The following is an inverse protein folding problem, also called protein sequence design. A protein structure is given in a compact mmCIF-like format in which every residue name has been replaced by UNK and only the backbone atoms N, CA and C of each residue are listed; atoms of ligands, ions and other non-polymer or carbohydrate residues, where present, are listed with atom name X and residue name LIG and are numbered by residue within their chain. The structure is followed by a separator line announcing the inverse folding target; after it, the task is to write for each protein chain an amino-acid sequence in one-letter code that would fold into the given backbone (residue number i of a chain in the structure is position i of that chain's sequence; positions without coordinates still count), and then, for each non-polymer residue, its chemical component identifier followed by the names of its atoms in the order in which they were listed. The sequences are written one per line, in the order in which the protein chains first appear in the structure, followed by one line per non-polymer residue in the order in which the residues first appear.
data_IF_159597824291
#
_entry.id   IF_159597824291
#
_cell.length_a   1.000
_cell.length_b   1.000
_cell.length_c   1.000
_cell.angle_alpha   90.00
_cell.angle_beta   90.00
_cell.angle_gamma   90.00
#
_symmetry.space_group_name_H-M   'P 1'
#
loop_
_entity.id
_entity.type
_entity.pdbx_description
1 polymer ?
#
# COMPACT_ATOMS: atom_id res chain seq x y z
N UNK A 1 30.32 -4.93 -2.85
CA UNK A 1 30.43 -6.18 -3.72
C UNK A 1 29.46 -5.75 -4.50
N UNK A 2 29.54 -5.48 -6.25
CA UNK A 2 28.98 -4.96 -6.96
C UNK A 2 28.16 -6.53 -8.06
N UNK A 3 27.05 -6.97 -7.70
CA UNK A 3 26.30 -7.41 -8.32
C UNK A 3 26.05 -6.63 -9.78
N UNK A 4 27.16 -7.70 -10.96
CA UNK A 4 26.61 -6.98 -12.14
C UNK A 4 25.16 -7.60 -12.80
N UNK A 5 24.65 -6.83 -13.64
CA UNK A 5 23.40 -6.90 -13.90
C UNK A 5 23.01 -8.45 -14.36
N UNK A 6 24.49 -9.02 -15.43
CA UNK A 6 24.05 -10.03 -15.84
C UNK A 6 23.55 -11.37 -14.75
N UNK A 7 23.82 -10.56 -13.60
CA UNK A 7 24.02 -11.85 -12.33
C UNK A 7 22.61 -11.99 -11.72
N UNK A 8 22.23 -10.46 -11.82
CA UNK A 8 20.84 -10.13 -11.50
C UNK A 8 19.86 -10.77 -12.33
N UNK A 9 20.04 -10.53 -13.34
CA UNK A 9 18.98 -11.64 -14.50
C UNK A 9 19.23 -12.96 -14.70
N UNK A 10 20.38 -13.47 -14.36
CA UNK A 10 20.02 -15.13 -13.65
C UNK A 10 19.48 -15.01 -12.61
N UNK A 11 19.26 -14.07 -11.26
CA UNK A 11 18.95 -14.99 -10.24
C UNK A 11 17.57 -14.66 -10.53
N UNK A 12 16.55 -13.34 -11.53
CA UNK A 12 15.36 -13.29 -12.03
C UNK A 12 14.90 -14.38 -12.70
N UNK A 13 16.21 -14.49 -13.82
CA UNK A 13 15.74 -15.48 -15.29
C UNK A 13 15.80 -17.13 -14.85
N UNK A 14 16.54 -17.90 -13.67
CA UNK A 14 16.77 -18.64 -13.53
C UNK A 14 15.56 -19.31 -12.63
N UNK A 15 14.49 -18.67 -12.45
CA UNK A 15 13.33 -18.77 -11.82
C UNK A 15 12.20 -18.42 -12.78
N UNK A 16 12.25 -18.30 -13.92
CA UNK A 16 11.85 -18.66 -15.09
C UNK A 16 12.12 -19.06 -16.54
N UNK A 17 13.49 -19.67 -16.94
CA UNK A 17 14.34 -19.38 -18.01
C UNK A 17 14.80 -20.61 -18.20
N UNK A 18 14.78 -21.68 -17.66
CA UNK A 18 15.81 -23.08 -18.46
C UNK A 18 14.59 -24.49 -18.71
N UNK A 19 13.43 -24.44 -18.97
CA UNK A 19 12.28 -25.48 -19.35
C UNK A 19 11.84 -24.70 -20.41
N UNK A 20 12.11 -24.26 -21.53
CA UNK A 20 11.51 -24.26 -22.81
C UNK A 20 11.89 -24.62 -23.39
N UNK A 21 12.94 -25.84 -24.08
CA UNK A 21 12.48 -26.40 -25.11
C UNK A 21 12.46 -28.20 -25.07
N UNK A 22 11.27 -28.41 -24.64
CA UNK A 22 10.86 -29.75 -25.27
C UNK A 22 9.38 -29.81 -24.95
N UNK A 23 8.21 -29.63 -25.88
CA UNK A 23 6.89 -30.26 -26.37
C UNK A 23 5.89 -30.11 -24.99
N UNK A 24 5.01 -29.24 -25.21
CA UNK A 24 3.60 -29.67 -25.09
C UNK A 24 3.06 -29.94 -23.96
N UNK A 25 3.52 -29.18 -22.81
CA UNK A 25 2.25 -29.18 -21.39
C UNK A 25 2.04 -27.60 -20.78
N UNK A 26 0.90 -27.00 -20.84
CA UNK A 26 0.68 -25.77 -19.93
C UNK A 26 1.79 -26.33 -18.59
N UNK A 27 2.14 -24.70 -17.93
CA UNK A 27 2.33 -24.46 -16.49
C UNK A 27 3.12 -23.47 -16.66
N UNK A 28 2.61 -22.36 -15.68
CA UNK A 28 4.05 -20.89 -14.97
C UNK A 28 4.47 -22.31 -14.37
N UNK A 29 5.65 -22.34 -13.91
CA UNK A 29 6.21 -23.05 -12.99
C UNK A 29 5.95 -21.95 -11.40
N UNK A 30 5.05 -22.20 -10.35
CA UNK A 30 4.93 -21.90 -9.18
C UNK A 30 5.94 -22.65 -8.12
N UNK A 31 6.12 -22.19 -7.39
CA UNK A 31 6.96 -22.92 -6.31
C UNK A 31 6.42 -23.99 -5.79
N UNK A 32 4.92 -24.47 -5.77
CA UNK A 32 4.28 -25.00 -5.39
C UNK A 32 4.22 -26.57 -6.37
N UNK A 33 4.78 -26.33 -7.45
CA UNK A 33 5.44 -27.54 -7.97
C UNK A 33 6.57 -28.40 -7.81
N UNK A 34 7.51 -27.75 -6.93
CA UNK A 34 8.41 -28.54 -6.07
C UNK A 34 8.44 -29.78 -5.42
N UNK A 35 7.03 -29.91 -4.91
CA UNK A 35 6.72 -31.09 -4.43
C UNK A 35 6.33 -32.40 -5.62
N UNK A 36 6.52 -32.38 -6.05
CA UNK A 36 5.84 -33.16 -7.69
C UNK A 36 7.46 -34.13 -7.79
N UNK A 37 8.61 -33.40 -7.84
CA UNK A 37 9.51 -33.65 -8.40
C UNK A 37 10.53 -34.76 -7.71
N UNK A 38 10.86 -36.09 -8.20
CA UNK A 38 11.57 -36.92 -7.62
C UNK A 38 12.88 -36.83 -6.61
N UNK A 39 13.14 -37.37 -5.44
CA UNK A 39 14.26 -37.41 -4.30
C UNK A 39 15.65 -37.10 -4.89
N UNK A 40 15.78 -37.46 -6.63
CA UNK A 40 17.17 -36.96 -7.00
C UNK A 40 17.16 -35.73 -7.44
N UNK A 41 16.25 -35.35 -8.26
CA UNK A 41 15.97 -33.72 -8.77
C UNK A 41 16.54 -32.85 -7.74
N UNK A 42 15.29 -33.01 -6.15
CA UNK A 42 15.56 -31.87 -5.04
C UNK A 42 17.20 -32.35 -4.57
N UNK A 43 17.43 -33.34 -4.75
CA UNK A 43 19.14 -33.47 -3.75
C UNK A 43 20.22 -32.79 -5.01
N UNK A 44 20.16 -32.98 -6.59
CA UNK A 44 20.86 -31.68 -7.01
C UNK A 44 20.74 -30.52 -7.04
N UNK A 45 19.74 -29.88 -6.56
CA UNK A 45 19.37 -28.31 -6.80
C UNK A 45 19.79 -28.28 -4.99
N UNK A 46 19.61 -29.15 -4.39
CA UNK A 46 20.67 -28.95 -2.56
C UNK A 46 22.24 -28.64 -3.13
N UNK A 47 22.37 -29.26 -3.70
CA UNK A 47 23.84 -29.93 -4.16
C UNK A 47 24.13 -27.84 -4.60
N UNK A 48 23.79 -27.63 -5.59
CA UNK A 48 23.99 -26.66 -6.43
C UNK A 48 23.42 -25.29 -5.65
N UNK A 49 22.81 -25.09 -4.35
CA UNK A 49 22.98 -24.25 -3.25
C UNK A 49 23.54 -24.27 -2.33
N UNK A 50 24.85 -24.99 -2.48
CA UNK A 50 25.93 -25.02 -1.53
C UNK A 50 26.79 -24.28 -1.98
N UNK A 51 26.64 -23.57 -2.85
CA UNK A 51 27.29 -22.69 -3.36
C UNK A 51 26.99 -21.28 -3.19
N UNK A 52 25.55 -20.83 -3.11
CA UNK A 52 24.41 -19.71 -2.43
C UNK A 52 25.14 -19.52 -0.82
N UNK A 53 25.86 -17.71 -1.25
CA UNK A 53 25.71 -17.40 0.97
C UNK A 53 24.39 -16.59 0.91
N UNK A 54 23.38 -17.20 0.31
CA UNK A 54 22.15 -16.40 0.91
C UNK A 54 21.60 -17.77 1.98
N UNK A 55 21.42 -16.55 2.94
CA UNK A 55 20.70 -17.25 4.26
C UNK A 55 18.79 -16.57 3.93
N UNK A 56 17.98 -17.38 3.68
CA UNK A 56 16.77 -16.80 3.33
C UNK A 56 16.09 -16.92 5.06
N UNK A 57 15.35 -15.56 5.06
CA UNK A 57 14.17 -15.36 6.30
C UNK A 57 13.45 -16.75 6.73
N UNK A 58 13.52 -17.01 7.76
CA UNK A 58 12.78 -18.35 8.91
C UNK A 58 11.36 -17.71 8.81
N UNK A 59 10.57 -18.03 7.86
CA UNK A 59 9.06 -17.83 8.23
C UNK A 59 8.43 -18.95 9.13
N UNK A 60 7.12 -18.93 9.85
CA UNK A 60 6.36 -19.67 10.53
C UNK A 60 5.96 -20.89 9.66
N UNK A 61 5.51 -20.97 8.05
CA UNK A 61 5.54 -22.05 7.78
C UNK A 61 6.26 -22.33 6.99
N UNK A 62 6.25 -24.47 7.74
CA UNK A 62 7.24 -25.18 7.25
C UNK A 62 7.52 -25.17 5.46
N UNK A 63 8.51 -25.30 4.85
CA UNK A 63 8.55 -25.04 3.13
C UNK A 63 9.15 -26.53 2.85
N UNK A 64 8.31 -27.36 1.67
CA UNK A 64 9.23 -28.39 0.98
C UNK A 64 10.56 -28.69 0.97
N UNK A 65 10.72 -26.62 0.31
CA UNK A 65 12.34 -26.84 0.19
C UNK A 65 13.17 -27.21 1.56
N UNK A 66 13.21 -27.07 2.57
CA UNK A 66 13.49 -27.57 3.61
C UNK A 66 13.73 -29.21 4.05
N UNK A 67 13.24 -30.00 2.79
CA UNK A 67 13.11 -31.16 3.34
C UNK A 67 13.01 -32.23 4.74
N UNK A 68 12.51 -31.38 5.63
CA UNK A 68 12.22 -32.00 6.62
C UNK A 68 11.19 -32.94 6.89
N UNK A 69 11.21 -33.95 7.57
CA UNK A 69 10.36 -35.26 8.00
C UNK A 69 8.93 -34.25 8.89
N UNK A 70 8.23 -34.90 9.09
CA UNK A 70 7.22 -34.36 9.81
C UNK A 70 7.27 -34.07 11.25
N UNK A 71 8.36 -35.19 11.72
CA UNK A 71 8.87 -35.09 13.34
C UNK A 71 9.75 -33.81 13.40
N UNK A 72 10.78 -33.69 12.02
CA UNK A 72 11.36 -32.87 12.28
C UNK A 72 10.30 -31.40 12.06
N UNK A 73 9.49 -31.11 11.30
CA UNK A 73 9.12 -29.83 11.18
C UNK A 73 8.49 -29.95 12.50
N UNK A 74 7.51 -30.69 12.94
CA UNK A 74 7.01 -30.62 14.28
C UNK A 74 8.06 -29.84 15.41
N UNK A 75 8.84 -30.29 15.36
CA UNK A 75 10.12 -29.88 16.88
C UNK A 75 10.74 -28.70 16.24
N UNK A 76 11.10 -28.76 14.85
CA UNK A 76 11.65 -26.81 14.71
C UNK A 76 11.01 -25.67 14.17
N UNK A 77 9.47 -26.14 14.25
CA UNK A 77 8.68 -25.34 14.37
C UNK A 77 7.81 -25.36 15.08
N UNK A 78 8.20 -25.68 16.63
CA UNK A 78 7.24 -25.93 17.29
C UNK A 78 7.29 -24.35 18.11
N UNK A 79 8.07 -23.45 17.96
CA UNK A 79 7.62 -22.12 18.38
C UNK A 79 8.17 -20.96 17.24
N UNK A 80 7.92 -19.94 17.22
CA UNK A 80 7.82 -18.86 16.88
C UNK A 80 8.34 -17.67 17.33
N UNK A 81 8.98 -16.79 17.21
CA UNK A 81 8.98 -15.54 17.71
C UNK A 81 8.10 -14.10 17.03
N UNK A 82 7.40 -13.63 17.47
CA UNK A 82 6.59 -12.12 17.13
C UNK A 82 7.59 -10.84 17.37
N UNK A 83 8.00 -10.49 15.73
CA UNK A 83 8.63 -9.37 16.10
C UNK A 83 8.22 -8.45 15.16
N UNK A 84 7.70 -7.38 15.68
CA UNK A 84 7.19 -5.56 15.09
C UNK A 84 7.73 -4.97 13.85
N UNK A 85 8.52 -5.72 13.30
CA UNK A 85 9.57 -5.10 12.44
C UNK A 85 9.61 -5.99 10.71
N UNK A 86 10.37 -4.95 10.18
CA UNK A 86 10.53 -6.00 8.41
C UNK A 86 12.28 -6.66 9.20
N UNK A 87 11.58 -7.41 8.71
CA UNK A 87 12.99 -8.90 9.11
C UNK A 87 13.27 -8.79 7.76
N UNK A 88 14.75 -8.85 7.25
CA UNK A 88 15.69 -9.10 5.70
C UNK A 88 16.54 -9.90 5.78
N UNK A 89 16.94 -10.41 4.98
CA UNK A 89 17.49 -11.44 4.92
C UNK A 89 19.41 -10.56 5.20
N UNK A 90 20.86 -11.14 5.31
CA UNK A 90 21.70 -10.61 5.73
C UNK A 90 22.49 -9.95 4.17
N UNK A 91 22.73 -8.65 4.20
CA UNK A 91 22.97 -8.06 3.74
C UNK A 91 22.35 -6.66 2.36
N UNK A 92 21.26 -7.52 3.43
CA UNK A 92 19.82 -5.99 3.28
C UNK A 92 19.42 -5.16 3.76
N UNK A 93 18.63 -4.33 3.93
CA UNK A 93 18.70 -2.84 4.87
C UNK A 93 17.12 -2.20 3.89
N UNK A 94 16.11 -1.73 5.01
CA UNK A 94 15.05 -1.12 4.47
C UNK A 94 15.29 0.47 5.15
N UNK A 95 14.73 1.33 4.47
CA UNK A 95 14.73 3.21 5.17
C UNK A 95 13.07 3.14 5.07
N UNK A 96 12.78 4.13 6.14
CA UNK A 96 11.09 4.43 5.89
C UNK A 96 11.13 5.74 5.25
N UNK A 97 10.91 5.74 3.98
CA UNK A 97 10.24 7.30 3.08
C UNK A 97 9.66 8.35 3.77
N UNK A 98 8.30 7.66 4.02
CA UNK A 98 7.13 8.24 4.63
C UNK A 98 7.09 7.93 5.28
N UNK A 99 5.65 8.21 6.28
CA UNK A 99 4.93 7.68 7.02
C UNK A 99 3.66 9.06 7.18
N UNK A 100 1.91 7.86 7.58
CA UNK A 100 0.81 8.75 7.51
C UNK A 100 1.32 9.66 8.68
N UNK A 101 0.72 11.00 8.11
CA UNK A 101 1.33 12.30 8.82
C UNK A 101 2.16 13.34 8.32
N UNK A 102 2.77 12.77 8.15
CA UNK A 102 4.18 13.36 7.24
C UNK A 102 3.67 14.85 6.65
N UNK A 103 4.56 15.68 6.33
CA UNK A 103 4.05 16.69 5.58
C UNK A 103 3.76 16.29 3.80
N UNK A 104 3.31 16.67 3.42
CA UNK A 104 3.35 16.33 2.38
C UNK A 104 2.07 17.94 1.04
N UNK A 105 2.87 19.03 0.25
CA UNK A 105 2.73 20.13 -0.11
C UNK A 105 1.71 20.84 1.23
N UNK A 106 0.48 21.18 0.83
CA UNK A 106 -0.34 22.19 1.45
C UNK A 106 -1.25 20.80 2.81
N UNK A 107 -0.83 19.86 2.98
CA UNK A 107 -1.87 18.88 3.52
C UNK A 107 -0.15 17.73 4.09
N UNK A 108 -0.50 16.14 4.37
CA UNK A 108 0.13 15.35 5.13
C UNK A 108 0.07 14.38 4.28
N UNK A 109 0.98 13.09 4.40
CA UNK A 109 1.07 11.74 3.77
C UNK A 109 -0.21 11.04 4.31
N UNK A 110 -1.43 10.53 3.30
CA UNK A 110 -2.48 10.00 3.41
C UNK A 110 -2.12 8.14 4.65
N UNK A 111 -3.34 7.91 5.25
CA UNK A 111 -3.48 6.66 5.32
C UNK A 111 -3.62 5.14 4.78
N UNK A 112 -2.66 4.68 5.23
CA UNK A 112 -2.73 2.91 4.44
C UNK A 112 -2.43 3.02 3.34
N UNK A 113 -0.78 3.41 3.01
CA UNK A 113 -0.84 3.52 1.32
C UNK A 113 -0.46 2.17 0.68
N UNK A 114 -1.09 2.48 -0.28
CA UNK A 114 -0.89 1.12 -1.37
C UNK A 114 -0.12 1.32 -2.43
N UNK A 115 -0.44 1.11 -3.68
CA UNK A 115 0.34 1.65 -5.11
C UNK A 115 1.07 2.20 -4.92
N UNK A 116 2.21 2.49 -5.61
CA UNK A 116 3.32 3.27 -5.88
C UNK A 116 3.71 3.25 -7.24
N UNK A 117 4.34 4.50 -7.58
CA UNK A 117 4.50 4.53 -8.87
C UNK A 117 6.06 5.44 -8.77
N UNK A 118 7.11 5.05 -9.20
CA UNK A 118 8.30 5.85 -9.28
C UNK A 118 8.73 6.80 -11.03
N UNK A 119 8.61 7.91 -11.36
CA UNK A 119 8.46 8.79 -11.76
C UNK A 119 10.20 8.94 -11.95
N UNK A 120 11.51 8.74 -12.30
CA UNK A 120 12.36 9.22 -12.36
C UNK A 120 12.33 10.67 -13.41
N UNK A 121 12.91 11.64 -12.42
CA UNK A 121 12.85 12.99 -13.56
C UNK A 121 14.35 13.79 -14.09
N UNK A 122 15.36 12.73 -13.27
CA UNK A 122 16.47 13.19 -13.53
C UNK A 122 17.57 12.02 -12.53
N UNK A 123 18.53 11.71 -13.29
CA UNK A 123 19.91 10.51 -12.65
C UNK A 123 19.21 11.10 -10.94
N UNK A 124 18.79 9.92 -10.36
CA UNK A 124 19.27 9.64 -8.60
C UNK A 124 18.02 10.44 -7.95
N UNK A 125 16.73 11.18 -8.84
CA UNK A 125 15.66 11.99 -8.43
C UNK A 125 14.39 11.51 -8.69
N UNK A 126 13.13 11.73 -8.43
CA UNK A 126 11.99 11.55 -9.39
C UNK A 126 10.94 12.14 -8.43
N UNK A 127 9.23 11.04 -8.49
CA UNK A 127 8.18 11.35 -7.52
C UNK A 127 8.15 10.07 -7.61
N UNK A 128 7.43 10.42 -6.18
CA UNK A 128 6.90 9.11 -5.89
C UNK A 128 5.57 9.26 -5.95
N UNK A 129 4.44 8.13 -6.86
CA UNK A 129 2.90 8.85 -6.36
C UNK A 129 2.77 7.64 -5.41
N UNK A 130 1.73 8.01 -4.71
CA UNK A 130 1.28 6.62 -3.81
C UNK A 130 -0.20 6.67 -3.78
N UNK A 131 -0.91 5.56 -4.02
CA UNK A 131 -2.43 5.51 -3.37
C UNK A 131 -2.88 5.50 -1.82
N UNK A 132 -3.38 6.06 -1.47
CA UNK A 132 -3.93 5.92 -0.15
C UNK A 132 -5.37 5.36 -0.21
N UNK A 133 -5.32 4.12 0.22
CA UNK A 133 -6.64 3.33 -0.13
C UNK A 133 -8.07 3.56 0.63
N UNK A 134 -7.90 3.48 1.84
CA UNK A 134 -9.13 3.86 2.84
C UNK A 134 -8.15 4.25 4.38
N UNK A 135 -9.24 4.40 5.34
CA UNK A 135 -8.72 4.62 6.80
C UNK A 135 -9.40 3.21 7.39
N UNK A 136 -8.56 2.32 8.09
CA UNK A 136 -9.21 1.57 9.22
C UNK A 136 -9.62 1.92 10.24
N UNK A 137 -10.68 2.10 10.04
CA UNK A 137 -11.70 2.73 11.59
C UNK A 137 -11.45 2.66 12.66
N UNK A 138 -10.97 1.54 13.06
CA UNK A 138 -10.88 1.89 14.69
C UNK A 138 -9.19 2.24 14.91
N UNK A 139 -8.48 1.58 14.62
CA UNK A 139 -7.10 1.81 14.35
C UNK A 139 -6.72 3.34 14.11
N UNK A 140 -7.39 4.30 13.04
CA UNK A 140 -7.34 5.71 12.67
C UNK A 140 -7.71 6.18 14.01
N UNK A 141 -9.19 6.35 14.82
CA UNK A 141 -9.54 6.94 15.32
C UNK A 141 -8.60 6.97 17.07
N UNK A 142 -8.12 5.36 17.25
CA UNK A 142 -7.24 5.15 18.04
C UNK A 142 -6.06 5.88 18.38
N UNK A 143 -5.48 6.30 16.88
CA UNK A 143 -3.75 6.66 16.65
C UNK A 143 -3.96 8.46 16.28
N UNK A 144 -4.98 9.08 15.61
CA UNK A 144 -5.06 9.68 14.85
C UNK A 144 -4.72 10.95 15.72
N UNK A 145 -4.78 11.34 16.57
CA UNK A 145 -4.93 12.38 17.56
C UNK A 145 -3.29 12.32 17.87
N UNK A 146 -2.47 10.85 18.39
CA UNK A 146 -1.16 11.25 18.42
C UNK A 146 -0.35 11.07 17.04
N UNK A 147 -0.62 10.84 16.09
CA UNK A 147 -0.50 10.95 14.46
C UNK A 147 -0.47 12.49 13.93
N UNK A 148 -1.29 13.00 13.81
CA UNK A 148 -2.04 14.48 13.72
C UNK A 148 -1.71 15.41 14.44
N UNK A 149 -1.40 15.02 15.83
CA UNK A 149 -1.72 16.16 16.83
C UNK A 149 -2.85 16.75 17.14
N UNK A 150 -4.03 16.75 16.40
CA UNK A 150 -5.54 16.79 16.45
C UNK A 150 -6.74 16.21 17.49
N UNK A 151 -7.53 16.72 17.82
CA UNK A 151 -8.20 15.87 17.97
C UNK A 151 -9.57 15.94 17.36
N UNK A 152 -10.02 14.92 17.17
CA UNK A 152 -11.89 14.62 16.74
C UNK A 152 -12.90 14.48 17.84
N UNK A 153 -14.07 14.53 17.13
CA UNK A 153 -15.05 14.43 18.31
C UNK A 153 -15.78 13.28 18.17
N UNK A 154 -15.30 12.46 18.47
CA UNK A 154 -15.15 10.90 18.15
C UNK A 154 -15.89 10.24 19.29
N UNK A 155 -15.75 10.71 20.53
CA UNK A 155 -16.77 10.26 21.50
C UNK A 155 -18.15 10.81 21.87
N UNK A 156 -17.88 12.40 21.27
CA UNK A 156 -19.59 13.03 21.44
C UNK A 156 -20.13 12.62 20.26
N UNK A 157 -19.96 12.31 18.88
CA UNK A 157 -20.60 11.60 17.61
C UNK A 157 -21.12 10.11 18.65
N UNK A 158 -20.53 9.65 19.24
CA UNK A 158 -19.99 8.02 19.74
C UNK A 158 -21.54 7.82 20.39
N UNK A 159 -21.26 8.92 21.29
CA UNK A 159 -22.06 9.04 22.32
C UNK A 159 -24.08 9.13 21.88
N UNK A 160 -23.96 9.99 21.44
CA UNK A 160 -25.48 9.99 20.10
C UNK A 160 -25.72 9.26 19.69
N UNK A 161 -24.86 8.25 18.56
CA UNK A 161 -25.17 6.95 17.90
C UNK A 161 -25.79 5.83 18.72
N UNK A 162 -24.60 5.71 20.07
CA UNK A 162 -25.51 4.72 21.21
C UNK A 162 -26.58 4.74 21.29
N UNK A 163 -26.73 6.45 21.65
CA UNK A 163 -28.54 6.56 22.16
C UNK A 163 -29.41 5.97 21.09
N UNK A 164 -29.32 6.19 20.01
CA UNK A 164 -30.25 6.02 18.63
C UNK A 164 -29.38 4.75 17.87
N UNK A 165 -29.35 3.39 18.41
CA UNK A 165 -29.14 1.96 18.55
C UNK A 165 -27.69 1.85 17.40
N UNK A 166 -27.08 3.11 17.51
CA UNK A 166 -25.84 3.11 16.64
C UNK A 166 -25.99 3.56 15.02
N UNK A 167 -27.15 4.19 14.71
CA UNK A 167 -27.45 4.56 13.49
C UNK A 167 -27.58 6.07 13.86
N UNK A 168 -27.47 6.87 12.29
CA UNK A 168 -27.70 8.92 12.65
C UNK A 168 -27.86 8.85 11.08
N UNK A 169 -29.28 9.43 10.82
CA UNK A 169 -29.91 10.26 9.92
C UNK A 169 -29.02 11.47 9.34
N UNK A 170 -27.93 11.64 8.66
CA UNK A 170 -27.31 12.92 8.86
C UNK A 170 -27.65 13.82 7.81
N UNK A 171 -28.68 13.02 7.08
CA UNK A 171 -29.61 13.55 5.65
C UNK A 171 -30.92 14.49 6.82
N UNK A 172 -31.14 13.90 7.32
CA UNK A 172 -32.66 14.56 7.75
C UNK A 172 -31.94 15.82 8.76
N UNK A 173 -30.46 15.95 9.14
CA UNK A 173 -30.18 17.02 9.89
C UNK A 173 -30.17 18.82 9.39
N UNK A 174 -30.32 19.31 9.82
CA UNK A 174 -30.14 20.72 9.58
C UNK A 174 -28.89 21.17 8.80
N UNK A 175 -28.65 22.32 8.41
CA UNK A 175 -27.37 22.84 7.72
C UNK A 175 -26.50 23.09 9.17
N UNK A 176 -26.87 24.05 10.06
CA UNK A 176 -26.67 24.50 11.24
C UNK A 176 -26.36 24.05 12.45
N UNK A 177 -26.89 22.45 12.39
CA UNK A 177 -26.83 21.17 13.45
C UNK A 177 -25.94 20.91 13.94
N UNK A 178 -25.20 21.03 14.97
CA UNK A 178 -24.22 21.15 15.93
C UNK A 178 -23.46 19.23 15.67
N UNK A 179 -24.19 18.32 15.39
CA UNK A 179 -24.09 17.22 15.56
C UNK A 179 -23.37 17.03 14.06
N UNK A 180 -24.41 17.45 13.14
CA UNK A 180 -24.08 17.15 11.61
C UNK A 180 -22.63 17.99 11.38
N UNK A 181 -22.04 19.07 12.08
CA UNK A 181 -20.56 20.07 12.00
C UNK A 181 -19.70 18.97 12.45
N UNK A 182 -20.20 18.27 14.19
CA UNK A 182 -19.16 17.29 14.23
C UNK A 182 -18.85 16.06 13.21
N UNK A 183 -19.47 15.40 12.74
CA UNK A 183 -19.94 14.55 11.40
C UNK A 183 -18.93 14.82 10.66
N UNK A 184 -19.22 16.19 10.11
CA UNK A 184 -18.55 16.94 8.83
C UNK A 184 -17.09 16.76 9.19
N UNK A 185 -16.48 17.39 10.69
CA UNK A 185 -15.31 17.26 10.83
C UNK A 185 -14.14 16.00 10.58
N UNK A 186 -15.54 15.05 11.31
CA UNK A 186 -14.91 13.27 10.95
C UNK A 186 -14.74 12.81 9.98
N UNK A 187 -15.71 13.00 9.07
CA UNK A 187 -15.69 12.53 7.67
C UNK A 187 -14.33 13.59 6.83
N UNK A 188 -14.42 14.81 6.93
CA UNK A 188 -13.95 15.96 5.81
C UNK A 188 -12.10 15.20 6.47
N UNK A 189 -11.72 14.52 7.73
CA UNK A 189 -10.57 14.17 7.94
C UNK A 189 -10.25 12.96 7.45
N UNK A 190 -10.88 11.84 7.98
CA UNK A 190 -11.64 10.45 7.15
C UNK A 190 -11.24 10.53 5.71
N UNK A 191 -11.50 11.84 4.83
CA UNK A 191 -11.81 11.65 3.29
C UNK A 191 -10.17 12.56 2.94
N UNK A 192 -9.08 12.88 4.16
CA UNK A 192 -8.47 14.10 3.76
C UNK A 192 -7.52 12.51 3.75
N UNK A 193 -7.59 11.51 4.35
CA UNK A 193 -6.32 10.64 4.58
C UNK A 193 -6.35 10.06 3.44
N UNK A 194 -7.22 9.81 2.71
CA UNK A 194 -7.30 9.05 1.11
C UNK A 194 -7.04 9.92 0.35
N UNK A 195 -6.62 9.18 -1.24
CA UNK A 195 -6.64 9.48 -2.53
C UNK A 195 -5.31 9.00 -2.93
N UNK A 196 -4.59 10.01 -3.23
CA UNK A 196 -3.32 10.26 -4.17
C UNK A 196 -1.83 10.78 -3.62
N UNK A 197 -1.11 10.57 -3.30
CA UNK A 197 -0.01 11.54 -2.80
C UNK A 197 1.12 11.71 -3.91
N UNK A 198 1.65 12.83 -4.00
CA UNK A 198 2.82 12.67 -5.07
C UNK A 198 4.02 13.35 -3.93
N UNK A 199 5.25 12.16 -4.05
CA UNK A 199 6.31 13.29 -3.06
C UNK A 199 7.63 13.05 -4.21
N UNK A 200 8.56 14.33 -3.95
CA UNK A 200 10.18 14.73 -4.20
C UNK A 200 11.10 13.49 -3.54
N UNK A 201 11.41 12.72 -4.23
CA UNK A 201 12.90 12.04 -3.69
C UNK A 201 14.09 12.15 -4.63
N UNK A 202 15.16 11.88 -3.85
CA UNK A 202 16.55 12.14 -4.40
C UNK A 202 17.35 11.29 -3.45
N UNK A 203 18.69 10.26 -4.26
CA UNK A 203 19.72 9.98 -3.58
C UNK A 203 20.48 10.82 -2.34
N UNK A 204 20.69 10.21 -1.20
CA UNK A 204 21.84 11.15 -0.97
C UNK A 204 23.10 10.58 -1.11
N UNK A 205 24.38 10.99 -0.52
CA UNK A 205 25.85 10.80 -1.19
C UNK A 205 26.64 9.79 -0.81
N UNK A 206 25.43 8.68 0.24
CA UNK A 206 25.68 7.55 -0.10
C UNK A 206 24.99 6.02 -0.60
N UNK A 207 23.94 6.84 -1.39
CA UNK A 207 23.09 6.20 -2.52
C UNK A 207 21.46 5.83 -1.82
N UNK A 208 21.57 6.39 -1.06
CA UNK A 208 19.95 6.27 0.06
C UNK A 208 19.19 7.09 -0.47
N UNK A 209 17.91 6.82 -0.86
CA UNK A 209 16.47 7.56 -1.53
C UNK A 209 16.11 8.23 0.05
N UNK A 210 15.76 9.85 0.24
CA UNK A 210 15.23 10.48 1.23
C UNK A 210 14.51 11.43 -0.07
N UNK A 211 13.17 12.43 1.37
CA UNK A 211 12.57 13.19 0.60
C UNK A 211 13.00 14.48 0.62
N UNK A 212 12.52 15.36 -0.50
CA UNK A 212 13.44 16.44 -0.91
C UNK A 212 12.12 17.68 -0.32
N UNK A 213 11.24 16.91 0.05
CA UNK A 213 10.06 18.10 0.48
C UNK A 213 9.41 19.39 -0.52
N UNK A 214 9.66 19.06 -1.69
CA UNK A 214 9.59 20.44 -2.77
C UNK A 214 8.27 20.72 -2.49
N UNK A 215 8.09 22.18 -3.32
CA UNK A 215 7.06 22.77 -3.03
C UNK A 215 6.19 21.98 -4.35
N UNK A 216 6.38 21.22 -5.08
CA UNK A 216 5.97 20.48 -5.91
C UNK A 216 5.44 18.85 -5.74
N UNK A 217 5.67 18.90 -3.92
CA UNK A 217 4.55 17.76 -3.38
C UNK A 217 3.52 17.79 -3.11
N UNK A 218 2.41 16.90 -3.84
CA UNK A 218 1.33 17.36 -3.68
C UNK A 218 0.51 16.28 -3.28
N UNK A 219 -0.98 16.68 -2.92
CA UNK A 219 -2.07 15.88 -2.21
C UNK A 219 -3.19 16.08 -3.32
N UNK A 220 -3.78 15.07 -3.29
CA UNK A 220 -4.92 14.51 -4.29
C UNK A 220 -6.33 13.72 -3.15
N UNK A 221 -6.61 14.56 -1.93
CA UNK A 221 -7.31 13.81 -1.13
C UNK A 221 -8.94 13.52 -1.69
N UNK A 222 -9.51 12.66 -1.22
CA UNK A 222 -11.09 12.44 -1.48
C UNK A 222 -11.83 13.17 -2.03
N UNK A 223 -11.50 14.58 -1.18
CA UNK A 223 -12.52 16.14 -0.94
C UNK A 223 -11.84 16.79 -1.55
N UNK A 224 -10.58 16.44 -3.20
CA UNK A 224 -10.31 17.78 -3.66
C UNK A 224 -11.36 18.08 -4.02
N UNK A 225 -11.27 19.71 -4.48
CA UNK A 225 -12.09 20.75 -4.67
C UNK A 225 -13.21 20.99 -4.03
N UNK A 226 -13.79 20.23 -2.91
CA UNK A 226 -14.64 21.09 -1.91
C UNK A 226 -14.80 22.38 -2.25
N UNK A 227 -13.62 23.07 -1.36
CA UNK A 227 -13.42 23.97 -0.67
C UNK A 227 -12.95 25.11 -2.13
N UNK A 228 -12.22 24.58 -2.74
CA UNK A 228 -11.66 25.84 -3.45
C UNK A 228 -11.54 25.75 -4.97
N UNK A 229 -13.19 24.69 -5.49
CA UNK A 229 -13.78 24.99 -6.43
C UNK A 229 -12.81 24.14 -7.57
N UNK A 230 -11.92 23.99 -7.39
CA UNK A 230 -10.74 22.92 -8.22
C UNK A 230 -11.04 21.35 -8.04
N UNK A 231 -12.12 20.93 -8.34
CA UNK A 231 -12.59 19.52 -8.71
C UNK A 231 -12.09 19.06 -9.93
N UNK A 232 -11.63 17.62 -9.29
CA UNK A 232 -11.21 16.53 -10.57
C UNK A 232 -12.27 16.48 -11.95
N UNK A 233 -11.58 16.72 -12.55
CA UNK A 233 -11.99 16.71 -14.01
C UNK A 233 -13.02 15.01 -14.28
N UNK A 234 -14.21 14.59 -14.91
CA UNK A 234 -14.50 13.62 -15.67
C UNK A 234 -14.49 13.89 -17.12
N UNK A 235 -14.08 12.30 -17.50
CA UNK A 235 -13.84 12.55 -19.34
C UNK A 235 -14.61 11.04 -19.49
N UNK A 236 -14.67 11.31 -21.09
CA UNK A 236 -14.92 9.88 -21.34
C UNK A 236 -16.52 9.94 -21.56
N UNK A 237 -17.01 8.36 -22.44
CA UNK A 237 -18.57 8.25 -22.50
C UNK A 237 -19.52 8.81 -20.96
N UNK A 238 -18.91 8.12 -19.96
CA UNK A 238 -19.32 8.04 -18.17
C UNK A 238 -20.09 9.43 -17.97
N UNK A 239 -19.28 10.26 -18.74
CA UNK A 239 -19.98 12.31 -18.01
C UNK A 239 -21.56 11.82 -18.15
N UNK A 240 -22.17 11.49 -19.31
CA UNK A 240 -23.51 11.53 -19.78
C UNK A 240 -24.58 10.89 -18.79
N UNK A 241 -23.93 10.04 -17.68
CA UNK A 241 -24.78 9.85 -16.61
C UNK A 241 -25.01 10.81 -15.77
N UNK A 242 -23.85 11.61 -15.74
CA UNK A 242 -23.96 12.91 -14.94
C UNK A 242 -24.41 14.45 -15.38
N UNK A 243 -24.90 14.21 -16.87
CA UNK A 243 -25.47 15.41 -17.39
C UNK A 243 -27.06 15.43 -16.67
N UNK A 244 -27.67 16.02 -16.40
CA UNK A 244 -28.63 16.24 -16.21
C UNK A 244 -29.84 17.42 -17.19
N UNK A 245 -30.58 16.25 -17.86
CA UNK A 245 -30.78 16.59 -19.00
C UNK A 245 -32.16 17.89 -18.07
N UNK A 246 -31.61 19.07 -19.04
CA UNK A 246 -32.90 20.45 -18.57
C UNK A 246 -33.71 20.11 -19.57
N UNK A 247 -34.92 19.26 -19.44
CA UNK A 247 -36.20 19.73 -20.41
C UNK A 247 -36.44 21.00 -19.71
N UNK A 248 -36.48 21.69 -21.23
CA UNK A 248 -36.65 22.95 -21.04
C UNK A 248 -38.34 22.80 -22.10
N UNK A 249 -39.28 22.51 -21.01
CA UNK A 249 -40.72 22.93 -21.72
C UNK A 249 -40.59 24.59 -21.99
N UNK A 250 -40.63 24.58 -23.01
CA UNK A 250 -41.14 26.12 -23.54
C UNK A 250 -43.08 26.14 -23.51
N UNK A 251 -42.96 26.77 -22.61
CA UNK A 251 -44.58 27.29 -22.28
C UNK A 251 -44.49 28.12 -23.62
N UNK A 252 -44.68 27.97 -24.60
CA UNK A 252 -45.41 28.72 -25.61
C UNK A 252 -47.00 29.34 -25.00
N UNK A 253 -47.15 30.94 -24.67
CA UNK A 253 -47.81 31.38 -24.18
C UNK A 253 -48.93 31.40 -25.50
#
# INVERSE_FOLDING_TARGET
MEIKRRDLLKFLGVSTGTILLSQGTKVLSSPFMVAAQGKETVKTMVKASQYWTFSPVKIPIPLTIENLSDEQQKSKYKTYEVVDDVVLPEGFTYDVIAQWGDKVGDSRFGYNNDYLSFVETRPNEGFLTINFEYISGKTWRETYEKVIGKSLPFEEVKAFADENKGEINTFALAKDDVLKSKIEAIATEALIDQGIGIISLKKNAIGQWQRTYSETDRRITGISGLKDGRYLKATGPGIKVFEKKINRVMKTG
#
